data_IF_692692261504
#
_entry.id   IF_692692261504
#
_cell.length_a   1.000
_cell.length_b   1.000
_cell.length_c   1.000
_cell.angle_alpha   90.00
_cell.angle_beta   90.00
_cell.angle_gamma   90.00
#
_symmetry.space_group_name_H-M   'P 1'
#
loop_
_entity.id
_entity.type
_entity.pdbx_description
1 polymer ?
#
# COMPACT_ATOMS: atom_id res chain seq x y z
N UNK A 1 -4.52 -7.58 -8.61
CA UNK A 1 -4.92 -8.08 -7.60
C UNK A 1 -6.42 -8.04 -7.42
N UNK A 2 -6.87 -9.09 -6.65
CA UNK A 2 -8.40 -9.06 -6.87
C UNK A 2 -9.14 -8.32 -5.24
N UNK A 3 -10.31 -7.70 -5.31
CA UNK A 3 -10.52 -7.08 -4.42
C UNK A 3 -11.43 -7.90 -3.07
N UNK A 4 -10.75 -7.90 -1.86
CA UNK A 4 -11.19 -8.41 -1.22
C UNK A 4 -12.27 -7.94 0.16
N UNK A 5 -13.53 -8.44 -0.79
CA UNK A 5 -14.95 -6.80 -0.76
C UNK A 5 -15.19 -7.41 1.23
N UNK A 6 -15.34 -8.87 1.50
CA UNK A 6 -15.60 -8.56 3.41
C UNK A 6 -16.75 -8.10 3.46
N UNK A 7 -17.48 -7.11 4.38
CA UNK A 7 -18.85 -6.67 4.32
C UNK A 7 -19.35 -6.20 3.54
N UNK A 8 -18.50 -5.67 2.27
CA UNK A 8 -18.99 -4.99 1.28
C UNK A 8 -19.40 -6.10 -0.03
N UNK A 9 -19.19 -7.07 0.05
CA UNK A 9 -19.47 -7.91 -0.69
C UNK A 9 -20.99 -7.70 -1.83
N UNK A 10 -22.04 -7.09 -1.44
CA UNK A 10 -23.21 -6.56 -1.81
C UNK A 10 -22.91 -5.35 -3.05
N UNK A 11 -22.09 -4.27 -2.63
CA UNK A 11 -21.66 -3.11 -3.55
C UNK A 11 -20.58 -3.73 -4.15
N UNK A 12 -19.88 -4.38 -3.61
CA UNK A 12 -18.41 -5.34 -5.04
C UNK A 12 -19.07 -5.79 -6.26
N UNK A 13 -20.24 -6.29 -6.36
CA UNK A 13 -20.96 -7.33 -6.81
C UNK A 13 -21.25 -6.42 -8.45
N UNK A 14 -21.89 -4.92 -7.50
CA UNK A 14 -22.36 -4.54 -8.17
C UNK A 14 -21.31 -3.76 -9.52
N UNK A 15 -21.90 -3.21 -10.89
CA UNK A 15 -20.83 -2.90 -11.51
C UNK A 15 -20.75 -1.22 -11.15
N UNK A 16 -20.75 -0.28 -10.39
CA UNK A 16 -20.22 0.75 -9.85
C UNK A 16 -19.06 0.18 -8.85
N UNK A 17 -19.52 -1.02 -7.84
CA UNK A 17 -18.19 -1.72 -7.18
C UNK A 17 -16.69 -1.93 -8.56
N UNK A 18 -17.63 -2.90 -8.93
CA UNK A 18 -16.36 -2.80 -10.14
C UNK A 18 -15.54 -1.74 -10.59
N UNK A 19 -16.08 -0.78 -11.35
CA UNK A 19 -15.58 0.33 -11.65
C UNK A 19 -14.98 0.88 -10.79
N UNK A 20 -15.37 1.04 -9.66
CA UNK A 20 -14.45 1.86 -8.34
C UNK A 20 -13.63 1.32 -8.48
N UNK A 21 -13.25 0.03 -8.20
CA UNK A 21 -12.10 -1.22 -8.01
C UNK A 21 -10.44 -0.77 -9.48
N UNK A 22 -11.13 -1.42 -10.57
CA UNK A 22 -10.56 -0.51 -11.61
C UNK A 22 -10.29 0.54 -11.65
N UNK A 23 -10.99 1.91 -11.25
CA UNK A 23 -10.58 2.97 -11.42
C UNK A 23 -9.58 3.11 -10.52
N UNK A 24 -9.70 2.87 -8.82
CA UNK A 24 -9.08 3.39 -8.11
C UNK A 24 -7.60 2.50 -8.56
N UNK A 25 -7.67 1.30 -9.31
CA UNK A 25 -5.99 0.93 -9.43
C UNK A 25 -5.27 1.36 -10.75
N UNK A 26 -6.07 2.17 -11.49
CA UNK A 26 -5.06 3.08 -12.82
C UNK A 26 -4.21 3.19 -12.06
N UNK A 27 -2.84 3.21 -12.76
CA UNK A 27 -1.49 3.61 -12.66
C UNK A 27 -1.84 5.49 -12.40
N UNK A 28 -2.31 6.18 -12.60
CA UNK A 28 -2.47 7.47 -12.49
C UNK A 28 -2.92 7.68 -10.73
N UNK A 29 -3.83 7.03 -10.16
CA UNK A 29 -4.39 6.91 -9.19
C UNK A 29 -3.64 6.52 -8.13
N UNK A 30 -3.10 5.37 -8.35
CA UNK A 30 -2.26 5.09 -7.60
C UNK A 30 -0.53 5.59 -6.95
N UNK A 31 -0.30 6.32 -8.27
CA UNK A 31 0.92 7.29 -8.11
C UNK A 31 0.40 8.53 -7.07
N UNK A 32 -0.92 8.88 -7.43
CA UNK A 32 -1.82 10.01 -6.49
C UNK A 32 -1.85 10.08 -5.15
N UNK A 33 -2.17 8.76 -4.94
CA UNK A 33 -1.86 7.97 -3.52
C UNK A 33 -0.52 7.92 -2.78
N UNK A 34 -0.12 7.50 -3.65
CA UNK A 34 1.30 7.48 -2.54
C UNK A 34 2.22 8.35 -2.75
N UNK A 35 2.10 9.31 -4.04
CA UNK A 35 2.38 10.87 -3.61
C UNK A 35 1.82 11.99 -2.19
N UNK A 36 0.81 11.30 -2.33
CA UNK A 36 0.04 12.29 -1.07
C UNK A 36 0.09 12.02 0.08
N UNK A 37 1.16 10.21 0.20
CA UNK A 37 1.49 9.93 1.19
C UNK A 37 2.36 10.08 1.06
N UNK A 38 3.80 10.46 0.83
CA UNK A 38 4.72 11.14 0.43
C UNK A 38 5.09 12.37 1.51
N UNK A 39 3.97 13.15 0.37
CA UNK A 39 3.63 14.51 1.35
C UNK A 39 2.73 14.57 3.01
N UNK A 40 2.33 13.68 3.08
CA UNK A 40 1.78 13.47 4.37
C UNK A 40 0.06 13.54 4.31
N UNK A 41 -0.12 13.45 3.55
CA UNK A 41 -1.50 13.71 3.10
C UNK A 41 -2.67 12.27 3.42
N UNK A 42 -3.50 12.38 3.18
CA UNK A 42 -4.19 11.05 2.84
C UNK A 42 -4.76 11.03 1.64
N UNK A 43 -4.35 9.64 1.66
CA UNK A 43 -4.19 8.91 0.23
C UNK A 43 -5.87 9.23 -0.42
N UNK A 44 -6.72 8.62 0.37
CA UNK A 44 -8.54 9.36 -0.36
C UNK A 44 -8.72 10.37 -0.65
N UNK A 45 -7.94 11.77 -0.06
CA UNK A 45 -7.91 13.36 -0.75
C UNK A 45 -7.77 13.08 -1.91
N UNK A 46 -6.49 12.78 -2.38
CA UNK A 46 -5.92 12.62 -3.71
C UNK A 46 -6.72 11.90 -4.74
N UNK A 47 -7.48 10.98 -4.21
CA UNK A 47 -8.30 10.62 -5.24
C UNK A 47 -9.71 10.75 -5.60
N UNK A 48 -9.74 11.94 -4.16
CA UNK A 48 -11.67 12.74 -4.38
C UNK A 48 -12.40 13.60 -5.37
N UNK A 49 -11.10 14.06 -5.97
CA UNK A 49 -11.86 15.30 -7.75
C UNK A 49 -12.17 14.18 -8.75
N UNK A 50 -10.98 13.44 -9.25
CA UNK A 50 -11.04 11.94 -9.59
C UNK A 50 -12.39 11.62 -9.75
N UNK A 51 -12.70 10.91 -8.83
CA UNK A 51 -13.92 10.14 -7.88
C UNK A 51 -14.97 11.06 -8.74
N UNK A 52 -15.29 11.88 -8.08
CA UNK A 52 -16.26 12.70 -8.19
C UNK A 52 -16.43 13.51 -9.63
N UNK A 53 -15.19 13.32 -10.46
CA UNK A 53 -15.72 13.88 -11.65
C UNK A 53 -16.17 12.71 -12.70
N UNK A 54 -15.45 11.09 -12.45
CA UNK A 54 -16.01 10.03 -12.84
C UNK A 54 -17.66 9.31 -12.40
N UNK A 55 -17.63 9.80 -11.28
CA UNK A 55 -19.00 8.85 -10.85
C UNK A 55 -19.97 9.53 -10.71
N UNK A 56 -19.83 11.21 -10.15
CA UNK A 56 -20.73 11.83 -9.69
C UNK A 56 -21.21 11.87 -8.42
N UNK A 57 -22.42 11.74 -8.25
CA UNK A 57 -22.78 12.07 -7.08
C UNK A 57 -22.81 10.21 -6.45
N UNK A 58 -23.12 9.41 -7.18
CA UNK A 58 -23.13 7.71 -6.49
C UNK A 58 -21.94 7.83 -5.55
N UNK A 59 -20.87 8.30 -5.74
CA UNK A 59 -19.97 8.12 -4.95
C UNK A 59 -19.91 8.69 -3.75
N UNK A 60 -21.38 9.78 -3.51
CA UNK A 60 -21.32 10.49 -1.96
C UNK A 60 -22.42 9.28 -1.08
N UNK A 61 -22.60 8.63 -1.37
CA UNK A 61 -23.20 7.35 -0.64
C UNK A 61 -21.96 6.99 0.39
N UNK A 62 -22.69 7.26 1.69
CA UNK A 62 -21.66 6.53 2.67
C UNK A 62 -21.55 5.65 2.62
N UNK A 63 -22.04 4.30 2.30
CA UNK A 63 -21.58 3.33 2.59
C UNK A 63 -20.50 2.84 1.14
N UNK A 64 -20.60 4.04 -0.01
CA UNK A 64 -19.90 3.24 -0.98
C UNK A 64 -18.45 4.27 -0.36
N UNK A 65 -18.80 5.62 0.29
CA UNK A 65 -17.61 6.08 0.56
C UNK A 65 -16.55 5.06 1.64
N UNK A 66 -17.34 4.10 2.32
CA UNK A 66 -16.70 3.69 3.30
C UNK A 66 -15.77 2.35 2.33
N UNK A 67 -16.87 1.77 1.75
CA UNK A 67 -15.46 0.81 0.44
C UNK A 67 -14.72 1.18 -0.29
N UNK A 68 -14.91 2.45 -0.98
CA UNK A 68 -13.55 3.41 -1.75
C UNK A 68 -13.11 3.25 -0.47
N UNK A 69 -12.54 3.80 1.05
CA UNK A 69 -11.91 3.95 1.81
C UNK A 69 -11.11 2.57 1.89
N UNK A 70 -11.88 1.08 1.93
CA UNK A 70 -11.53 0.06 2.27
C UNK A 70 -10.62 -0.43 0.96
N UNK A 71 -11.25 -0.47 -0.15
CA UNK A 71 -10.50 -0.20 -1.55
C UNK A 71 -8.83 0.49 -1.40
N UNK A 72 -8.88 1.36 -1.07
CA UNK A 72 -7.47 2.46 -0.94
C UNK A 72 -7.12 1.78 0.55
N UNK A 73 -7.50 1.19 1.38
CA UNK A 73 -6.15 0.74 2.13
C UNK A 73 -6.22 -0.62 1.43
N UNK A 74 -6.32 -1.58 0.85
CA UNK A 74 -5.89 -2.95 0.37
C UNK A 74 -4.82 -2.84 -0.76
N UNK A 75 -5.11 -1.80 -1.93
CA UNK A 75 -3.94 -1.08 -2.38
C UNK A 75 -2.90 -0.52 -1.87
N UNK A 76 -2.94 0.70 -0.89
CA UNK A 76 -1.77 0.99 -0.36
C UNK A 76 -1.05 -0.29 0.98
N UNK A 77 -1.56 -1.22 1.36
CA UNK A 77 -1.07 -2.16 1.89
C UNK A 77 -0.40 -3.20 0.60
N UNK A 78 -1.14 -3.49 -0.45
CA UNK A 78 -0.22 -3.91 -1.33
C UNK A 78 0.60 -3.05 -2.29
N UNK A 79 0.97 -1.89 -2.40
CA UNK A 79 2.23 -1.22 -2.69
C UNK A 79 2.95 -1.38 -1.52
N UNK A 80 2.87 -2.13 -0.34
CA UNK A 80 4.05 -1.92 0.76
C UNK A 80 3.54 -0.66 2.17
N UNK A 81 2.68 0.06 1.83
CA UNK A 81 2.39 1.15 2.92
C UNK A 81 1.62 0.49 4.42
N UNK A 82 1.90 0.88 5.55
CA UNK A 82 1.29 0.43 6.53
C UNK A 82 0.24 1.50 6.66
N UNK A 83 -0.63 0.85 7.33
CA UNK A 83 -1.44 2.42 7.57
C UNK A 83 -1.12 2.63 9.22
N UNK A 84 -1.22 4.09 9.23
CA UNK A 84 -0.50 4.93 10.69
C UNK A 84 -1.34 5.46 11.02
N UNK A 85 -2.36 5.92 10.92
CA UNK A 85 -3.89 6.63 11.80
C UNK A 85 -4.91 6.74 11.09
N UNK A 86 -5.92 6.30 11.33
CA UNK A 86 -7.30 6.25 10.79
C UNK A 86 -7.98 7.87 11.73
N UNK A 87 -8.80 7.53 11.08
CA UNK A 87 -9.92 9.42 11.16
C UNK A 87 -9.32 10.23 11.19
N UNK A 88 -8.48 10.56 10.26
CA UNK A 88 -7.42 11.89 10.38
C UNK A 88 -8.51 12.71 9.30
N UNK A 89 -8.32 13.79 9.84
CA UNK A 89 -9.34 15.23 8.85
C UNK A 89 -8.35 15.61 7.70
N UNK A 90 -8.97 15.55 6.66
CA UNK A 90 -8.62 15.95 5.24
C UNK A 90 -8.59 17.49 4.93
N UNK A 91 -7.55 17.84 4.57
CA UNK A 91 -7.09 19.23 4.10
C UNK A 91 -8.35 19.77 3.32
N UNK A 92 -8.48 19.37 2.47
CA UNK A 92 -10.06 19.84 1.41
C UNK A 92 -10.98 18.76 1.11
N UNK A 93 -12.06 18.92 1.86
CA UNK A 93 -13.39 18.17 2.16
C UNK A 93 -13.92 18.77 1.23
N UNK A 94 -13.78 17.56 -0.21
CA UNK A 94 -14.39 17.38 -1.54
C UNK A 94 -15.49 16.37 -1.24
N UNK A 95 -15.57 14.85 -1.31
CA UNK A 95 -15.36 13.84 -0.98
C UNK A 95 -15.66 13.15 0.46
N UNK A 96 -14.20 13.25 1.22
CA UNK A 96 -14.41 12.28 2.50
C UNK A 96 -14.19 14.07 3.29
N UNK A 97 -14.15 13.69 4.37
CA UNK A 97 -13.72 14.62 5.88
C UNK A 97 -13.07 14.19 6.90
N UNK A 98 -13.05 12.61 6.51
CA UNK A 98 -11.45 11.91 7.54
C UNK A 98 -10.96 11.15 6.40
N UNK A 99 -9.84 10.46 6.69
CA UNK A 99 -9.25 9.28 6.00
C UNK A 99 -8.13 8.79 6.26
N UNK A 100 -7.44 7.91 6.05
CA UNK A 100 -6.61 7.43 6.80
C UNK A 100 -5.44 7.33 6.60
N UNK A 101 -4.12 8.15 6.73
CA UNK A 101 -2.61 8.28 6.50
C UNK A 101 -2.09 6.76 6.27
N UNK A 102 -0.92 7.13 5.38
CA UNK A 102 -0.02 5.80 5.53
C UNK A 102 1.07 5.80 5.68
N UNK A 103 1.78 5.49 5.58
CA UNK A 103 3.80 5.42 6.21
C UNK A 103 4.48 4.19 5.14
N UNK A 104 5.63 4.07 4.86
CA UNK A 104 6.64 3.27 5.10
C UNK A 104 7.70 3.11 5.93
N UNK A 105 8.68 2.26 5.53
CA UNK A 105 9.31 2.83 7.02
C UNK A 105 10.10 3.92 7.23
N UNK A 106 10.62 4.18 8.58
CA UNK A 106 11.14 5.28 9.06
C UNK A 106 12.55 5.83 8.84
N UNK A 107 13.21 4.53 8.34
CA UNK A 107 14.51 4.74 8.19
C UNK A 107 15.25 4.80 6.65
N UNK A 108 16.07 5.24 6.05
CA UNK A 108 16.64 5.19 4.93
C UNK A 108 16.64 4.06 4.05
N UNK A 109 16.58 2.63 4.53
CA UNK A 109 16.76 1.41 4.11
C UNK A 109 15.54 0.77 3.99
N UNK A 110 14.48 1.16 5.18
CA UNK A 110 13.08 0.95 5.15
C UNK A 110 12.42 1.50 4.19
N UNK A 111 12.70 2.33 3.59
CA UNK A 111 12.05 3.34 2.71
C UNK A 111 11.74 2.21 1.54
N UNK A 112 10.07 2.64 1.30
CA UNK A 112 9.69 1.50 0.00
C UNK A 112 10.96 2.15 -1.05
N UNK A 113 11.30 1.41 -2.27
CA UNK A 113 12.49 1.65 -3.48
C UNK A 113 13.62 1.60 -2.87
N UNK A 114 13.95 1.67 -1.91
CA UNK A 114 15.71 1.15 -1.29
C UNK A 114 16.25 0.19 -2.01
N UNK A 115 17.04 0.54 -2.94
CA UNK A 115 18.26 -0.88 -2.64
C UNK A 115 19.46 -0.30 -2.54
N UNK A 116 19.89 -2.08 -1.96
CA UNK A 116 20.68 -2.07 -0.99
C UNK A 116 21.96 -2.91 -1.90
N UNK A 117 23.36 -2.99 -1.24
CA UNK A 117 24.17 -3.01 -2.47
C UNK A 117 24.65 -4.74 -3.19
N UNK A 118 23.34 -5.48 -2.59
CA UNK A 118 23.49 -6.79 -3.14
C UNK A 118 22.41 -7.24 -4.38
N UNK A 119 21.87 -5.81 -4.71
CA UNK A 119 20.21 -5.98 -6.13
C UNK A 119 19.25 -6.11 -4.91
N UNK A 120 18.91 -5.92 -3.77
CA UNK A 120 17.77 -6.20 -3.24
C UNK A 120 16.98 -4.71 -3.06
N UNK A 121 15.32 -5.02 -3.72
CA UNK A 121 15.12 -3.76 -3.35
C UNK A 121 13.93 -4.14 -2.40
N UNK A 122 14.02 -3.19 -1.33
CA UNK A 122 12.57 -3.08 -0.63
C UNK A 122 11.18 -2.18 -1.19
N UNK A 123 10.71 -3.44 -0.95
CA UNK A 123 8.59 -3.11 -1.57
C UNK A 123 7.80 -2.67 -0.18
N UNK A 124 8.72 -2.21 1.18
CA UNK A 124 7.83 -2.10 2.18
C UNK A 124 7.68 -3.05 3.17
N UNK A 125 6.47 -2.41 4.14
CA UNK A 125 6.42 -3.57 5.19
C UNK A 125 4.44 -2.98 5.28
N UNK A 126 3.40 -4.25 5.23
CA UNK A 126 2.15 -4.25 5.80
C UNK A 126 1.90 -4.47 6.76
N UNK A 127 2.95 -4.37 8.12
CA UNK A 127 2.98 -3.95 9.53
C UNK A 127 3.11 -5.49 9.82
N UNK A 128 3.31 -6.33 9.43
CA UNK A 128 3.62 -7.60 9.99
C UNK A 128 5.39 -7.75 10.79
N UNK A 129 4.94 -8.54 12.23
CA UNK A 129 6.10 -8.48 13.25
C UNK A 129 7.17 -9.24 12.42
N UNK A 130 8.38 -8.52 12.48
CA UNK A 130 9.48 -9.65 12.81
C UNK A 130 10.26 -10.41 13.22
N UNK A 131 11.08 -11.19 13.14
CA UNK A 131 11.56 -12.20 14.19
C UNK A 131 12.54 -11.41 15.03
N UNK A 132 12.85 -10.45 14.89
CA UNK A 132 13.68 -9.51 15.91
C UNK A 132 12.88 -8.50 16.68
N UNK A 133 13.50 -8.14 17.86
CA UNK A 133 12.80 -7.17 18.89
C UNK A 133 12.45 -6.08 18.16
N UNK A 134 10.79 -5.89 18.30
CA UNK A 134 10.21 -4.74 17.73
C UNK A 134 10.55 -4.10 16.04
N UNK A 135 11.34 -5.30 15.06
CA UNK A 135 10.89 -5.33 14.01
C UNK A 135 9.92 -5.41 13.09
N UNK A 136 9.78 -5.30 12.22
CA UNK A 136 8.88 -5.45 11.35
C UNK A 136 8.91 -5.91 10.44
N UNK A 137 8.52 -7.10 9.45
CA UNK A 137 8.67 -7.48 8.16
C UNK A 137 8.69 -7.18 6.81
N UNK A 138 9.70 -6.39 6.33
CA UNK A 138 9.71 -6.14 5.03
C UNK A 138 9.78 -6.57 3.92
N UNK A 139 8.92 -6.98 2.77
CA UNK A 139 8.92 -7.05 1.50
C UNK A 139 10.21 -7.15 0.87
N UNK A 140 11.37 -7.78 0.63
CA UNK A 140 12.30 -8.00 -0.52
C UNK A 140 12.40 -8.51 -2.11
N UNK A 141 12.66 -7.52 -2.97
CA UNK A 141 12.62 -8.22 -4.13
C UNK A 141 13.75 -8.36 -4.94
N UNK A 142 14.12 -9.28 -5.20
CA UNK A 142 16.16 -9.41 -5.61
C UNK A 142 15.47 -8.91 -7.75
N UNK A 143 17.39 -8.16 -7.83
CA UNK A 143 16.51 -7.30 -8.95
C UNK A 143 17.77 -7.70 -9.88
N UNK A 144 17.91 -9.08 -9.39
CA UNK A 144 19.33 -9.79 -10.66
C UNK A 144 18.26 -10.44 -11.18
N UNK A 145 19.05 -9.90 -12.91
CA UNK A 145 17.58 -10.25 -14.19
C UNK A 145 17.23 -11.94 -13.99
N UNK A 146 17.67 -12.54 -13.24
CA UNK A 146 17.37 -13.94 -13.92
C UNK A 146 16.42 -14.84 -12.36
N UNK A 147 16.57 -13.68 -11.35
CA UNK A 147 15.72 -14.27 -10.23
C UNK A 147 14.42 -13.86 -10.32
N UNK A 148 14.40 -12.15 -9.71
CA UNK A 148 13.01 -11.71 -9.37
C UNK A 148 12.69 -12.37 -7.54
N UNK A 149 12.79 -12.41 -7.39
CA UNK A 149 12.38 -13.38 -5.92
C UNK A 149 12.43 -12.74 -4.87
N UNK A 150 10.85 -12.41 -4.24
CA UNK A 150 10.09 -12.10 -2.88
C UNK A 150 10.48 -13.02 -1.87
N UNK A 151 10.72 -11.97 -0.82
CA UNK A 151 10.80 -12.40 0.47
C UNK A 151 10.79 -11.83 1.18
N UNK A 152 10.59 -12.31 2.94
CA UNK A 152 10.62 -10.92 3.82
C UNK A 152 11.99 -11.13 4.61
N UNK A 153 12.50 -9.49 4.91
CA UNK A 153 13.22 -9.35 6.09
C UNK A 153 13.15 -8.89 7.30
N UNK A 154 13.70 -8.64 8.33
CA UNK A 154 13.68 -7.43 9.30
C UNK A 154 14.18 -6.20 8.95
N UNK A 155 14.11 -5.22 9.15
CA UNK A 155 14.30 -3.39 9.40
C UNK A 155 15.73 -3.55 9.19
N UNK A 156 15.97 -4.05 10.37
CA UNK A 156 17.62 -4.06 10.67
C UNK A 156 18.67 -4.93 9.21
N UNK A 157 18.16 -5.58 8.41
CA UNK A 157 18.87 -6.70 8.49
C UNK A 157 18.85 -6.44 6.55
N UNK A 158 18.29 -5.12 6.18
CA UNK A 158 17.88 -4.42 5.03
C UNK A 158 18.83 -4.75 4.01
N UNK A 159 20.12 -3.47 4.69
CA UNK A 159 20.56 -3.08 3.97
C UNK A 159 21.95 -4.12 3.54
N UNK A 160 22.26 -4.90 3.98
CA UNK A 160 23.03 -6.29 3.75
C UNK A 160 22.64 -7.03 3.23
N UNK A 161 21.34 -7.59 3.22
CA UNK A 161 20.65 -8.78 3.13
C UNK A 161 20.72 -9.29 1.52
N UNK A 162 21.35 -10.69 1.53
CA UNK A 162 21.31 -11.26 0.02
C UNK A 162 20.23 -12.11 -0.25
N UNK A 163 19.61 -12.34 -1.26
CA UNK A 163 18.46 -12.95 -1.81
C UNK A 163 18.70 -14.45 -1.42
N UNK A 164 17.70 -15.31 -0.94
CA UNK A 164 17.92 -16.56 -0.88
C UNK A 164 17.85 -17.88 -1.91
N UNK A 165 17.22 -17.52 -2.84
CA UNK A 165 17.01 -18.13 -4.00
C UNK A 165 19.01 -18.35 -4.47
N UNK A 166 19.41 -16.69 -5.03
CA UNK A 166 20.49 -16.41 -6.27
C UNK A 166 21.90 -15.98 -5.68
N UNK A 167 22.50 -16.01 -3.96
CA UNK A 167 22.80 -15.27 -4.09
C UNK A 167 23.42 -15.93 -2.14
N UNK A 168 23.41 -17.65 -1.80
CA UNK A 168 23.31 -17.75 -0.69
C UNK A 168 22.50 -17.17 0.57
N UNK A 169 21.89 -16.12 0.45
CA UNK A 169 21.28 -15.63 1.31
C UNK A 169 19.95 -16.47 2.65
N UNK A 170 20.32 -16.57 3.76
CA UNK A 170 19.19 -16.60 4.71
C UNK A 170 17.83 -16.85 4.07
N UNK A 171 16.80 -17.75 4.58
CA UNK A 171 15.44 -17.94 4.37
C UNK A 171 14.59 -16.55 4.52
N UNK A 172 13.73 -16.22 4.30
CA UNK A 172 12.84 -15.52 3.91
C UNK A 172 12.38 -15.67 5.19
N UNK A 173 11.15 -14.56 6.17
CA UNK A 173 10.75 -14.33 7.27
C UNK A 173 9.05 -13.68 6.67
N UNK A 174 8.06 -14.64 7.01
CA UNK A 174 6.60 -14.04 6.73
C UNK A 174 6.66 -12.30 6.21
N UNK A 175 5.96 -12.26 6.01
CA UNK A 175 5.82 -10.36 5.10
C UNK A 175 4.53 -10.14 5.01
N UNK A 176 3.23 -10.71 4.68
CA UNK A 176 1.68 -10.35 4.27
C UNK A 176 1.08 -11.41 4.97
#
# INVERSE_FOLDING_TARGET
MDYNAGKFSDLAQLQLGKDLWEFLNESENVVRMELATEFGKTAAESVSKPLLERFGNDVKVDRVKQMIGHMIRQIMENRGYEMRTQNVKVDIKRLFTKASKYKDGSTKTTKIGYINKNNQKNLGTTGVEGTDHGQKAYKMKCLNRKCGHEYGANGTDIWLRKCPKCQGGQPGIPFD
#
